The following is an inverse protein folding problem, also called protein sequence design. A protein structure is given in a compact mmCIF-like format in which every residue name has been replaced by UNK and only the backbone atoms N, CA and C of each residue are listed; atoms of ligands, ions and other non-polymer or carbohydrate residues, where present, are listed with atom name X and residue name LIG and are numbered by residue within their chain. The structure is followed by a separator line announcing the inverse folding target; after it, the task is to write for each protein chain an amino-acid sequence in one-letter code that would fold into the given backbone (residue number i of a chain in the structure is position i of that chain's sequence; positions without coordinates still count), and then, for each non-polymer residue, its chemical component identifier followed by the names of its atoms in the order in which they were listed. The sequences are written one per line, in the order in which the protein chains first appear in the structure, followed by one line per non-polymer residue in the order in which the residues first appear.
data_IF_038568271025
#
_entry.id   IF_038568271025
#
_cell.length_a   1.000
_cell.length_b   1.000
_cell.length_c   1.000
_cell.angle_alpha   90.00
_cell.angle_beta   90.00
_cell.angle_gamma   90.00
#
_symmetry.space_group_name_H-M   'P 1'
#
loop_
_entity.id
_entity.type
_entity.pdbx_description
1 polymer ?
#
# COMPACT_ATOMS: atom_id res chain seq x y z
N UNK A 1 10.24 -52.18 -3.94
CA UNK A 1 10.40 -51.37 -5.36
C UNK A 1 9.84 -50.35 -5.65
N UNK A 2 10.27 -49.13 -5.46
CA UNK A 2 9.04 -47.45 -5.71
C UNK A 2 8.85 -47.98 -7.20
N UNK A 3 8.05 -47.60 -7.64
CA UNK A 3 7.59 -47.51 -9.12
C UNK A 3 7.54 -45.87 -9.31
N UNK A 4 8.08 -45.19 -10.52
CA UNK A 4 7.69 -43.83 -10.44
C UNK A 4 6.61 -43.98 -11.31
N UNK A 5 5.66 -43.31 -11.25
CA UNK A 5 4.69 -42.79 -12.21
C UNK A 5 4.56 -41.56 -13.01
N UNK A 6 4.43 -41.82 -14.04
CA UNK A 6 4.54 -40.42 -15.42
C UNK A 6 3.53 -40.85 -16.23
N UNK A 7 2.27 -39.29 -15.61
CA UNK A 7 1.35 -39.22 -16.73
C UNK A 7 1.25 -37.86 -17.42
N UNK A 8 0.72 -37.91 -18.91
CA UNK A 8 1.39 -36.62 -19.52
C UNK A 8 2.19 -35.80 -19.55
N UNK A 9 3.59 -36.52 -19.02
CA UNK A 9 4.66 -35.32 -18.33
C UNK A 9 4.99 -34.49 -19.33
N UNK A 10 4.51 -34.75 -20.87
CA UNK A 10 5.67 -33.66 -21.98
C UNK A 10 4.11 -32.94 -22.72
N UNK A 11 2.77 -32.85 -21.77
CA UNK A 11 1.88 -32.47 -22.44
C UNK A 11 1.53 -30.54 -21.59
N UNK A 12 1.82 -29.36 -22.06
CA UNK A 12 1.72 -28.10 -21.49
C UNK A 12 0.52 -28.19 -21.15
N UNK A 13 0.32 -27.55 -20.20
CA UNK A 13 -0.71 -27.45 -19.21
C UNK A 13 -0.45 -26.10 -18.51
N UNK A 14 -2.12 -25.43 -18.57
CA UNK A 14 -1.77 -23.92 -17.38
C UNK A 14 -1.27 -24.36 -16.10
N UNK A 15 -0.23 -23.60 -16.07
CA UNK A 15 0.55 -24.08 -14.46
C UNK A 15 -0.44 -23.73 -13.42
N UNK A 16 -1.45 -22.83 -13.48
CA UNK A 16 -1.97 -21.64 -12.97
C UNK A 16 -0.72 -21.49 -11.56
N UNK A 17 -1.18 -21.68 -10.10
CA UNK A 17 0.01 -20.79 -9.55
C UNK A 17 1.46 -21.94 -9.22
N UNK A 18 1.77 -23.14 -9.87
CA UNK A 18 2.48 -23.88 -10.43
C UNK A 18 3.80 -23.32 -10.64
N UNK A 19 3.87 -22.14 -11.04
CA UNK A 19 4.29 -21.34 -11.90
C UNK A 19 5.02 -20.56 -10.98
N UNK A 20 4.96 -20.17 -9.56
CA UNK A 20 5.47 -19.51 -9.00
C UNK A 20 7.05 -20.24 -8.42
N UNK A 21 6.80 -21.79 -8.08
CA UNK A 21 8.25 -22.35 -8.40
C UNK A 21 9.47 -21.83 -9.30
N UNK A 22 8.91 -22.00 -10.24
CA UNK A 22 10.20 -21.45 -11.47
C UNK A 22 10.53 -19.58 -11.08
N UNK A 23 9.76 -19.10 -10.85
CA UNK A 23 9.92 -17.26 -10.55
C UNK A 23 10.70 -17.59 -9.07
N UNK A 24 10.60 -18.19 -8.11
CA UNK A 24 11.36 -18.31 -6.89
C UNK A 24 12.74 -18.79 -7.04
N UNK A 25 12.73 -19.58 -7.81
CA UNK A 25 14.27 -20.48 -7.77
C UNK A 25 15.60 -19.49 -9.06
N UNK A 26 14.26 -18.78 -10.04
CA UNK A 26 15.07 -17.89 -11.01
C UNK A 26 15.60 -16.62 -9.71
N UNK A 27 14.49 -15.85 -9.44
CA UNK A 27 15.11 -14.82 -8.14
C UNK A 27 16.07 -15.19 -7.40
N UNK A 28 16.10 -16.37 -6.62
CA UNK A 28 16.85 -16.33 -5.56
C UNK A 28 18.31 -17.08 -6.39
N UNK A 29 18.90 -17.17 -7.33
CA UNK A 29 20.00 -17.23 -8.13
C UNK A 29 20.28 -15.80 -8.74
N UNK A 30 19.46 -14.85 -8.56
CA UNK A 30 19.93 -13.68 -9.46
C UNK A 30 19.89 -12.60 -8.59
N UNK A 31 19.55 -12.58 -7.43
CA UNK A 31 19.39 -11.46 -5.74
C UNK A 31 20.38 -12.40 -4.55
N UNK A 32 20.21 -13.67 -4.96
CA UNK A 32 20.14 -14.36 -3.47
C UNK A 32 19.37 -14.44 -2.13
N UNK A 33 19.71 -15.27 -1.06
CA UNK A 33 18.75 -15.44 -0.38
C UNK A 33 18.99 -14.36 0.49
N UNK A 34 19.97 -13.25 0.57
CA UNK A 34 19.78 -12.28 1.47
C UNK A 34 19.61 -10.99 1.05
N UNK A 35 18.57 -10.91 0.01
CA UNK A 35 18.63 -9.50 -0.64
C UNK A 35 17.51 -8.93 0.16
N UNK A 36 17.21 -7.92 0.64
CA UNK A 36 16.47 -7.11 1.21
C UNK A 36 15.94 -5.99 0.14
N UNK A 37 14.56 -5.88 0.09
CA UNK A 37 14.24 -4.73 -0.30
C UNK A 37 14.56 -3.18 0.61
N UNK A 38 14.63 -1.98 -0.10
CA UNK A 38 14.71 -0.69 0.59
C UNK A 38 13.73 0.05 -0.12
N UNK A 39 13.02 0.91 0.82
CA UNK A 39 12.60 2.02 1.05
C UNK A 39 13.34 3.27 1.17
N UNK A 40 13.99 4.19 0.41
CA UNK A 40 14.90 4.96 0.90
C UNK A 40 14.14 6.50 0.92
N UNK A 41 14.78 7.65 1.91
CA UNK A 41 14.21 8.71 2.03
C UNK A 41 15.18 9.79 2.12
N UNK A 42 15.02 10.86 0.64
CA UNK A 42 15.75 11.51 0.57
C UNK A 42 15.37 13.43 0.49
N UNK A 43 16.02 14.05 0.35
CA UNK A 43 15.52 15.74 0.78
C UNK A 43 16.47 16.56 -0.12
N UNK A 44 15.91 17.58 -1.06
CA UNK A 44 16.63 18.78 -1.59
C UNK A 44 16.52 19.60 -1.23
N UNK A 45 16.14 19.79 0.32
CA UNK A 45 16.09 21.42 1.09
C UNK A 45 16.95 21.06 2.66
N UNK A 46 17.08 22.32 3.14
CA UNK A 46 17.26 22.23 4.42
C UNK A 46 15.97 21.82 5.60
N UNK A 47 16.53 21.04 6.64
CA UNK A 47 16.14 20.94 7.87
C UNK A 47 16.72 22.37 8.91
N UNK A 48 16.09 22.38 9.27
CA UNK A 48 15.95 23.36 10.51
C UNK A 48 15.33 24.06 11.74
N UNK A 49 15.22 23.75 12.65
CA UNK A 49 14.30 23.86 13.80
C UNK A 49 12.81 23.20 13.46
N UNK A 50 12.70 21.91 12.97
CA UNK A 50 11.86 21.18 13.04
C UNK A 50 11.03 21.16 11.40
N UNK A 51 11.68 22.14 10.52
CA UNK A 51 11.13 22.36 9.56
C UNK A 51 11.87 22.00 8.33
N UNK A 52 11.57 21.20 7.45
CA UNK A 52 12.19 20.79 6.37
C UNK A 52 11.96 21.65 5.03
N UNK A 53 12.91 22.85 4.23
CA UNK A 53 12.68 23.92 3.25
C UNK A 53 13.08 23.11 2.23
N UNK A 54 12.04 22.67 1.69
CA UNK A 54 12.53 21.60 0.55
C UNK A 54 11.23 20.62 0.39
N UNK A 55 11.14 19.67 -0.24
CA UNK A 55 11.18 18.17 -0.90
C UNK A 55 11.31 17.31 0.06
N UNK A 56 10.65 16.53 0.65
CA UNK A 56 10.81 14.91 0.92
C UNK A 56 10.64 13.96 -0.23
N UNK A 57 11.17 13.13 -0.50
CA UNK A 57 11.73 12.17 -1.39
C UNK A 57 11.58 10.71 -1.00
N UNK A 58 9.86 10.06 -1.06
CA UNK A 58 10.15 8.92 -0.92
C UNK A 58 10.79 7.86 -2.38
N UNK A 59 11.32 7.18 -2.26
CA UNK A 59 12.34 6.50 -3.57
C UNK A 59 11.81 4.63 -3.37
N UNK A 60 11.10 4.10 -3.60
CA UNK A 60 10.81 2.79 -3.75
C UNK A 60 11.69 1.82 -4.80
N UNK A 61 12.12 0.91 -3.51
CA UNK A 61 13.11 0.59 -4.50
C UNK A 61 12.47 -1.48 -5.11
N UNK A 62 11.22 -1.38 -4.89
CA UNK A 62 10.53 -2.15 -5.42
C UNK A 62 9.64 -3.33 -4.09
N UNK A 63 9.28 -2.93 -2.93
CA UNK A 63 9.76 -3.37 -1.47
C UNK A 63 7.99 -3.74 -1.98
N UNK A 64 7.40 -4.83 -1.71
CA UNK A 64 6.44 -5.52 -1.99
C UNK A 64 5.64 -5.49 -0.65
N UNK A 65 6.20 -5.22 0.34
CA UNK A 65 5.67 -4.97 1.76
C UNK A 65 6.15 -3.66 2.55
N UNK A 66 5.97 -2.66 1.71
CA UNK A 66 5.66 -1.33 1.97
C UNK A 66 4.57 -1.02 2.38
N UNK A 67 3.85 -1.66 3.62
CA UNK A 67 2.65 -1.58 4.63
C UNK A 67 2.53 -0.56 5.73
N UNK A 68 1.24 -0.57 5.92
CA UNK A 68 1.05 0.54 7.35
C UNK A 68 1.99 0.55 8.64
N UNK A 69 2.76 -0.65 8.90
CA UNK A 69 3.32 -0.51 9.76
C UNK A 69 4.85 0.21 9.41
N UNK A 70 5.11 -0.47 8.62
CA UNK A 70 6.74 -0.14 8.41
C UNK A 70 6.63 1.43 7.96
N UNK A 71 5.63 2.26 7.77
CA UNK A 71 5.20 3.62 7.06
C UNK A 71 5.19 3.95 8.35
N UNK A 72 4.45 3.99 9.24
CA UNK A 72 4.65 4.31 10.85
C UNK A 72 5.90 4.39 11.33
N UNK A 73 6.35 3.46 11.07
CA UNK A 73 8.05 3.30 11.71
C UNK A 73 8.77 4.59 11.08
N UNK A 74 9.13 3.91 9.91
CA UNK A 74 9.46 5.11 8.90
C UNK A 74 9.08 6.70 9.12
N UNK A 75 7.88 7.14 9.08
CA UNK A 75 7.39 8.53 9.78
C UNK A 75 7.96 8.92 11.30
N UNK A 76 7.52 7.99 12.12
CA UNK A 76 8.55 7.99 13.25
C UNK A 76 9.69 8.05 13.87
N UNK A 77 10.20 7.82 12.84
CA UNK A 77 12.09 7.79 12.45
C UNK A 77 12.06 9.09 11.80
N UNK A 78 11.47 9.40 11.17
CA UNK A 78 11.25 10.79 10.41
C UNK A 78 11.30 11.85 11.06
N UNK A 79 10.24 12.04 12.35
CA UNK A 79 9.77 13.18 13.44
C UNK A 79 11.27 13.12 14.71
N UNK A 80 11.49 11.87 14.73
CA UNK A 80 12.86 11.53 15.94
C UNK A 80 14.10 12.63 14.94
N UNK A 81 14.02 12.52 13.80
CA UNK A 81 15.25 13.24 13.02
C UNK A 81 15.19 14.14 13.16
N UNK A 82 13.54 14.85 13.53
CA UNK A 82 13.51 16.26 13.56
C UNK A 82 12.58 16.81 12.22
N UNK A 83 12.23 15.94 11.25
CA UNK A 83 11.18 16.55 10.41
C UNK A 83 9.81 16.52 10.91
N UNK A 84 9.62 17.68 11.39
CA UNK A 84 8.21 18.07 11.99
C UNK A 84 7.26 18.64 10.86
N UNK A 85 7.53 19.25 10.31
CA UNK A 85 7.08 20.68 9.18
C UNK A 85 7.78 20.72 7.87
N UNK A 86 6.88 20.05 6.81
CA UNK A 86 7.10 20.09 5.28
C UNK A 86 7.25 21.16 4.52
N UNK A 87 7.94 22.22 3.98
CA UNK A 87 6.78 23.24 3.34
C UNK A 87 7.08 23.00 2.07
N UNK A 88 7.51 21.93 1.48
CA UNK A 88 7.47 21.56 -0.05
C UNK A 88 6.70 20.25 -0.18
N UNK A 89 6.92 19.69 -1.40
CA UNK A 89 5.83 18.02 -1.27
C UNK A 89 6.75 17.15 -0.50
N UNK A 90 5.76 16.20 -0.24
CA UNK A 90 6.44 14.93 -0.71
C UNK A 90 6.05 14.03 -1.79
N UNK A 91 7.32 13.48 -2.44
CA UNK A 91 7.39 13.24 -3.73
C UNK A 91 7.64 11.64 -3.87
N UNK A 92 6.97 10.99 -4.46
CA UNK A 92 6.75 9.27 -4.58
C UNK A 92 7.46 8.91 -5.43
N UNK A 93 8.38 8.21 -5.77
CA UNK A 93 9.57 8.09 -6.70
C UNK A 93 9.13 6.67 -7.00
N UNK A 94 8.65 5.85 -7.71
CA UNK A 94 7.95 4.38 -7.83
C UNK A 94 8.87 4.35 -9.75
N UNK A 95 10.42 4.60 -9.73
CA UNK A 95 10.34 4.61 -10.80
C UNK A 95 11.43 3.45 -11.43
N UNK A 96 11.78 2.59 -10.31
CA UNK A 96 12.55 1.46 -10.05
C UNK A 96 12.10 0.24 -11.30
N UNK A 97 10.85 0.36 -11.35
CA UNK A 97 10.32 -0.01 -12.43
C UNK A 97 9.53 0.27 -13.80
N UNK A 98 9.88 -0.15 -14.81
CA UNK A 98 9.17 0.25 -16.49
C UNK A 98 8.39 -0.63 -16.29
N UNK A 99 6.92 -0.61 -15.82
CA UNK A 99 6.18 -1.38 -16.44
C UNK A 99 4.77 -0.71 -17.46
N UNK A 100 4.42 -1.51 -18.19
CA UNK A 100 3.02 -1.60 -18.85
C UNK A 100 2.36 -1.54 -17.98
N UNK A 101 1.33 -0.28 -18.52
CA UNK A 101 0.13 -0.04 -18.00
C UNK A 101 -0.77 -1.65 -18.67
N UNK A 102 -1.41 -2.29 -16.98
CA UNK A 102 -2.07 -3.67 -17.00
C UNK A 102 -3.66 -2.88 -16.42
N UNK A 103 -4.49 -3.31 -16.47
CA UNK A 103 -5.69 -2.75 -16.01
C UNK A 103 -6.24 -4.01 -15.08
N UNK A 104 -6.22 -3.97 -13.77
CA UNK A 104 -6.29 -4.45 -12.70
C UNK A 104 -8.32 -5.50 -13.14
N UNK A 105 -9.04 -5.44 -13.77
CA UNK A 105 -9.82 -5.92 -14.20
C UNK A 105 -9.51 -7.48 -15.88
N UNK A 106 -8.36 -7.08 -16.09
CA UNK A 106 -8.09 -7.84 -17.17
C UNK A 106 -7.89 -9.08 -17.55
N UNK A 107 -8.14 -9.76 -15.92
CA UNK A 107 -7.58 -11.17 -15.95
C UNK A 107 -9.32 -12.28 -15.47
N UNK A 108 -9.74 -11.24 -14.82
CA UNK A 108 -10.94 -12.12 -14.14
C UNK A 108 -12.53 -11.22 -13.91
N UNK A 109 -12.23 -10.17 -14.18
CA UNK A 109 -13.26 -9.02 -14.25
C UNK A 109 -13.29 -8.20 -12.58
N UNK A 110 -12.77 -8.83 -11.66
CA UNK A 110 -12.91 -8.81 -10.03
C UNK A 110 -11.82 -7.39 -9.66
N UNK A 111 -12.48 -5.85 -10.51
CA UNK A 111 -10.98 -5.02 -10.27
C UNK A 111 -11.11 -4.78 -8.70
N UNK A 112 -11.80 -4.90 -7.82
CA UNK A 112 -12.05 -4.73 -6.48
C UNK A 112 -10.87 -6.03 -5.43
N UNK A 113 -10.88 -6.85 -6.21
CA UNK A 113 -10.13 -8.07 -5.34
C UNK A 113 -8.63 -7.52 -5.47
N UNK A 114 -8.19 -7.33 -4.00
CA UNK A 114 -6.79 -7.04 -4.13
C UNK A 114 -5.51 -7.70 -4.56
N UNK A 115 -5.76 -8.96 -5.41
CA UNK A 115 -5.06 -9.94 -5.52
C UNK A 115 -4.62 -9.81 -7.26
N UNK A 116 -5.48 -8.70 -7.79
CA UNK A 116 -5.50 -8.20 -9.14
C UNK A 116 -4.56 -6.95 -8.86
N UNK A 117 -4.21 -6.31 -7.70
CA UNK A 117 -3.10 -5.14 -7.70
C UNK A 117 -1.77 -5.38 -8.62
N UNK A 118 -1.98 -4.36 -9.69
CA UNK A 118 -0.62 -4.24 -10.48
C UNK A 118 0.85 -3.98 -9.83
N UNK A 119 1.54 -4.47 -10.11
CA UNK A 119 3.33 -4.12 -9.97
C UNK A 119 3.46 -2.53 -9.02
N UNK A 120 3.94 -2.33 -8.53
CA UNK A 120 4.22 -0.98 -8.38
C UNK A 120 6.17 -0.60 -7.81
N UNK A 121 6.66 0.38 -8.08
CA UNK A 121 8.19 0.47 -7.70
C UNK A 121 7.96 0.99 -6.02
N UNK A 122 6.81 1.72 -5.51
CA UNK A 122 6.48 1.95 -4.49
C UNK A 122 5.07 1.56 -4.16
N UNK A 123 5.39 0.16 -3.60
CA UNK A 123 4.04 -0.18 -3.73
C UNK A 123 3.34 -0.48 -2.45
N UNK A 124 2.23 0.50 -1.86
CA UNK A 124 1.64 1.03 -0.79
C UNK A 124 1.06 0.10 -0.34
N UNK A 125 0.90 -0.58 0.67
CA UNK A 125 -0.65 -1.46 0.92
C UNK A 125 -1.16 -2.45 0.13
N UNK A 126 -0.16 -3.19 -0.70
CA UNK A 126 -0.80 -3.71 -1.93
C UNK A 126 -2.06 -2.62 -2.30
N UNK A 127 -2.03 -1.92 -2.47
CA UNK A 127 -3.14 -0.80 -2.92
C UNK A 127 -4.55 -1.17 -2.61
N UNK A 128 -4.43 -1.66 -1.26
CA UNK A 128 -5.69 -2.31 -0.64
C UNK A 128 -5.80 -2.07 0.61
N UNK A 129 -7.19 -1.21 0.78
CA UNK A 129 -7.44 -0.63 2.26
C UNK A 129 -8.51 -1.84 3.04
N UNK A 130 -8.29 -2.29 4.41
CA UNK A 130 -8.96 -3.24 5.34
C UNK A 130 -10.12 -2.52 5.57
N UNK A 131 -11.57 -2.35 5.42
CA UNK A 131 -12.84 -2.28 6.02
C UNK A 131 -12.85 -3.51 7.13
N UNK A 132 -13.22 -2.85 8.48
CA UNK A 132 -13.39 -3.64 9.80
C UNK A 132 -14.81 -3.05 10.41
N UNK A 133 -16.00 -3.37 10.41
CA UNK A 133 -17.15 -3.64 10.84
C UNK A 133 -17.11 -4.28 12.40
N UNK A 134 -17.48 -3.54 13.07
CA UNK A 134 -17.53 -4.30 14.51
C UNK A 134 -19.18 -3.57 15.43
N UNK A 135 -19.94 -4.43 15.75
CA UNK A 135 -21.12 -4.08 16.24
C UNK A 135 -21.74 -3.54 17.28
N UNK A 136 -21.97 -2.72 17.37
CA UNK A 136 -22.09 -1.47 18.61
C UNK A 136 -23.50 -1.50 19.06
N UNK A 137 -24.07 -2.87 20.29
CA UNK A 137 -25.21 -2.86 20.97
C UNK A 137 -25.87 -1.62 21.21
N UNK A 138 -24.78 -0.65 22.04
CA UNK A 138 -24.97 0.30 22.48
C UNK A 138 -25.45 1.31 22.04
N UNK A 139 -25.34 1.62 20.48
CA UNK A 139 -25.90 2.65 19.90
C UNK A 139 -26.47 2.07 18.33
N UNK A 140 -26.84 0.46 18.91
CA UNK A 140 -27.51 -0.16 17.72
C UNK A 140 -26.89 0.28 16.36
N UNK A 141 -25.89 0.30 15.92
CA UNK A 141 -24.77 0.97 14.62
C UNK A 141 -23.45 0.15 15.13
N UNK A 142 -22.94 -0.20 13.57
CA UNK A 142 -22.05 -1.07 13.37
C UNK A 142 -20.62 0.02 12.70
N UNK A 143 -20.15 -0.24 13.47
CA UNK A 143 -18.91 1.05 13.13
C UNK A 143 -18.21 0.39 12.15
N UNK A 144 -17.47 1.24 11.45
CA UNK A 144 -16.73 0.84 10.34
C UNK A 144 -15.19 1.87 10.56
N UNK A 145 -14.43 0.81 10.40
CA UNK A 145 -12.99 1.04 10.39
C UNK A 145 -12.29 1.32 9.00
N UNK A 146 -11.53 1.99 8.28
CA UNK A 146 -10.66 1.71 7.41
C UNK A 146 -9.37 1.63 7.64
N UNK A 147 -8.39 0.84 7.04
CA UNK A 147 -6.67 0.73 7.42
C UNK A 147 -6.04 0.36 6.43
N UNK A 148 -5.29 1.37 5.49
CA UNK A 148 -4.54 2.28 6.32
C UNK A 148 -5.51 3.46 6.53
N UNK A 149 -5.54 4.67 7.07
CA UNK A 149 -6.23 5.58 6.81
C UNK A 149 -5.84 6.02 5.56
N UNK A 150 -6.58 7.10 4.95
CA UNK A 150 -6.75 7.40 3.44
C UNK A 150 -7.32 8.83 3.52
N UNK A 151 -6.48 9.96 2.86
CA UNK A 151 -6.58 10.89 3.12
C UNK A 151 -7.51 11.62 1.83
N UNK A 152 -8.36 12.44 1.86
CA UNK A 152 -9.37 12.93 1.49
C UNK A 152 -10.44 11.71 -0.02
N UNK A 153 -10.51 10.94 1.12
CA UNK A 153 -11.80 10.08 0.97
C UNK A 153 -13.15 9.93 2.09
N UNK A 154 -14.13 10.22 2.01
CA UNK A 154 -15.33 10.02 3.25
C UNK A 154 -15.48 8.80 2.79
N UNK A 155 -15.34 8.21 4.21
CA UNK A 155 -15.96 6.31 4.42
C UNK A 155 -16.90 6.77 5.37
N UNK A 156 -18.04 6.06 5.18
CA UNK A 156 -19.20 6.20 6.63
C UNK A 156 -18.90 5.86 7.28
N UNK A 157 -18.91 6.13 8.81
CA UNK A 157 -18.22 5.47 10.21
C UNK A 157 -19.06 4.77 10.75
N UNK A 158 -19.89 4.26 10.49
CA UNK A 158 -21.38 3.42 10.63
C UNK A 158 -21.82 2.77 9.70
N UNK A 159 -22.84 1.60 10.13
CA UNK A 159 -24.37 1.19 9.19
C UNK A 159 -25.20 0.96 10.33
N UNK A 160 -26.07 1.56 9.84
CA UNK A 160 -27.32 0.60 10.41
C UNK A 160 -27.55 -0.77 11.22
N UNK A 161 -27.65 -1.37 12.04
CA UNK A 161 -27.35 -2.54 12.46
C UNK A 161 -28.85 -3.35 11.76
N UNK A 162 -29.08 -4.34 11.88
CA UNK A 162 -29.94 -5.19 11.12
C UNK A 162 -30.18 -6.74 11.61
N UNK A 163 -32.04 -6.83 11.62
CA UNK A 163 -32.18 -7.97 12.55
C UNK A 163 -32.06 -9.34 11.82
N UNK A 164 -31.56 -9.55 10.72
CA UNK A 164 -31.15 -10.76 9.71
C UNK A 164 -30.36 -11.20 10.26
N UNK A 165 -30.44 -12.15 9.96
CA UNK A 165 -29.36 -13.80 9.95
C UNK A 165 -28.16 -13.17 9.28
N UNK A 166 -26.72 -13.19 9.46
CA UNK A 166 -25.35 -12.74 9.13
C UNK A 166 -25.35 -12.93 7.81
N UNK A 167 -25.43 -13.83 7.43
CA UNK A 167 -25.64 -15.01 5.69
C UNK A 167 -24.57 -14.17 4.59
N UNK A 168 -24.88 -13.62 3.46
CA UNK A 168 -24.33 -12.33 3.00
C UNK A 168 -23.85 -10.98 3.40
N UNK A 169 -23.34 -11.48 4.59
CA UNK A 169 -23.19 -9.53 5.15
C UNK A 169 -22.63 -8.50 3.74
N UNK A 170 -21.75 -9.18 2.54
CA UNK A 170 -21.01 -8.06 1.82
C UNK A 170 -22.32 -7.37 1.24
N UNK A 171 -22.99 -8.27 0.65
CA UNK A 171 -24.53 -7.99 -0.67
C UNK A 171 -25.58 -7.11 0.51
N UNK A 172 -25.18 -7.54 1.78
CA UNK A 172 -26.37 -6.86 2.57
C UNK A 172 -25.88 -5.18 2.95
N UNK A 173 -24.74 -4.86 3.01
CA UNK A 173 -24.30 -3.61 3.16
C UNK A 173 -24.31 -2.71 2.17
N UNK A 174 -24.80 -3.02 1.12
CA UNK A 174 -24.89 -2.46 -0.29
C UNK A 174 -23.77 -1.29 -0.23
N UNK A 175 -22.75 -1.55 -0.45
CA UNK A 175 -21.72 -0.74 -0.61
C UNK A 175 -21.62 -0.17 -2.07
N UNK A 176 -20.80 0.85 -1.89
CA UNK A 176 -20.91 1.61 -3.82
C UNK A 176 -19.27 2.34 -3.16
N UNK A 177 -18.59 2.01 -3.79
CA UNK A 177 -16.87 2.25 -4.80
C UNK A 177 -17.07 3.03 -5.54
N UNK A 178 -18.32 3.41 -6.47
CA UNK A 178 -18.14 4.32 -8.08
C UNK A 178 -17.00 5.32 -7.55
N UNK A 179 -17.00 5.88 -6.31
CA UNK A 179 -16.39 7.63 -6.32
C UNK A 179 -15.50 7.12 -5.88
N UNK A 180 -13.93 7.37 -6.15
CA UNK A 180 -12.82 7.17 -5.40
C UNK A 180 -12.72 8.11 -4.42
N UNK A 181 -13.42 9.44 -4.14
CA UNK A 181 -13.56 10.46 -3.12
C UNK A 181 -14.15 9.65 -2.15
N UNK A 182 -14.82 8.86 -1.90
CA UNK A 182 -16.11 8.37 -1.53
C UNK A 182 -16.70 6.85 -1.09
N UNK A 183 -16.72 6.20 -0.14
CA UNK A 183 -17.16 4.80 0.12
C UNK A 183 -18.79 4.87 0.92
N UNK A 184 -19.35 4.37 0.69
CA UNK A 184 -20.66 4.77 1.55
C UNK A 184 -21.53 3.06 1.21
N UNK A 185 -22.33 3.07 2.33
CA UNK A 185 -23.16 1.58 2.71
C UNK A 185 -25.23 2.44 2.50
N UNK A 186 -25.16 1.56 1.82
CA UNK A 186 -26.72 2.08 1.87
C UNK A 186 -27.55 1.26 2.64
N UNK A 187 -27.36 -0.03 2.90
CA UNK A 187 -27.70 -1.52 3.31
C UNK A 187 -27.72 -1.66 5.18
N UNK A 188 -27.77 -2.64 5.49
CA UNK A 188 -27.69 -2.85 7.30
C UNK A 188 -26.83 -3.96 7.33
N UNK A 189 -26.31 -4.30 8.66
CA UNK A 189 -25.09 -4.87 8.79
C UNK A 189 -25.32 -5.91 10.40
N UNK A 190 -25.59 -7.25 10.62
CA UNK A 190 -26.31 -8.10 11.45
C UNK A 190 -25.54 -7.64 12.49
N UNK A 191 -25.72 -7.90 13.97
CA UNK A 191 -24.73 -8.09 15.11
C UNK A 191 -24.51 -9.64 14.95
N UNK A 192 -25.26 -10.51 14.53
CA UNK A 192 -25.06 -12.00 14.23
C UNK A 192 -23.69 -12.33 13.34
N UNK A 193 -23.50 -11.21 12.96
CA UNK A 193 -22.04 -11.60 11.96
C UNK A 193 -20.77 -11.51 13.09
N UNK A 194 -21.12 -11.02 14.18
CA UNK A 194 -19.76 -10.72 15.07
C UNK A 194 -18.67 -9.62 14.58
N UNK A 195 -17.53 -9.33 14.54
CA UNK A 195 -16.91 -8.48 13.77
C UNK A 195 -16.14 -9.04 12.52
N UNK A 196 -16.58 -8.54 11.52
CA UNK A 196 -16.03 -8.82 10.24
C UNK A 196 -14.90 -7.78 9.68
N UNK A 197 -13.33 -8.31 8.70
CA UNK A 197 -13.24 -7.56 7.50
C UNK A 197 -13.31 -7.58 6.46
N UNK A 198 -13.29 -6.80 5.41
CA UNK A 198 -12.93 -7.10 4.18
C UNK A 198 -12.28 -6.12 3.17
N UNK A 199 -10.81 -6.68 2.83
CA UNK A 199 -10.11 -6.69 2.12
C UNK A 199 -10.51 -6.15 1.04
N UNK A 200 -10.24 -4.42 0.50
CA UNK A 200 -10.97 -4.66 -1.05
C UNK A 200 -9.77 -3.78 -1.71
N UNK A 201 -9.20 -3.65 -3.24
CA UNK A 201 -8.61 -2.68 -3.83
C UNK A 201 -9.27 -1.67 -3.84
N UNK A 202 -8.63 -0.62 -3.59
CA UNK A 202 -8.93 0.78 -3.47
C UNK A 202 -9.40 0.93 -5.20
N UNK A 203 -9.93 1.72 -5.57
CA UNK A 203 -11.14 2.10 -7.46
C UNK A 203 -10.25 2.91 -7.66
N UNK A 204 -9.13 3.82 -6.93
CA UNK A 204 -8.66 4.46 -8.00
C UNK A 204 -7.16 4.61 -7.54
N UNK A 205 -6.15 3.15 -7.92
CA UNK A 205 -4.93 2.57 -7.57
C UNK A 205 -3.88 3.73 -7.80
N UNK A 206 -3.97 4.41 -8.95
CA UNK A 206 -3.01 6.01 -9.07
C UNK A 206 -3.21 6.50 -8.14
N UNK A 207 -3.85 7.46 -6.95
CA UNK A 207 -4.03 7.95 -5.88
C UNK A 207 -3.88 7.42 -4.41
N UNK A 208 -3.77 6.18 -4.39
CA UNK A 208 -3.85 5.10 -3.53
C UNK A 208 -2.05 5.89 -2.13
N UNK A 209 -1.63 5.68 -2.82
CA UNK A 209 -0.16 6.10 -2.13
C UNK A 209 0.35 7.06 -1.96
N UNK A 210 -0.40 7.83 -2.17
CA UNK A 210 -0.39 9.14 -2.09
C UNK A 210 -1.27 9.78 -0.90
N UNK A 211 -2.31 9.37 -1.26
CA UNK A 211 -3.62 9.42 -0.25
C UNK A 211 -3.03 8.87 1.18
N UNK A 212 -2.70 7.95 1.22
CA UNK A 212 -2.26 6.89 2.37
C UNK A 212 -1.04 7.48 2.97
N UNK A 213 -0.02 7.76 2.36
CA UNK A 213 1.08 8.31 2.77
C UNK A 213 0.77 10.12 3.59
N UNK A 214 -0.57 10.85 2.75
CA UNK A 214 -0.48 12.38 3.71
C UNK A 214 -1.55 11.64 4.48
N UNK A 215 -2.30 10.74 4.96
CA UNK A 215 -2.78 10.34 6.11
C UNK A 215 -1.92 10.13 7.31
N UNK A 216 -1.24 9.11 6.74
CA UNK A 216 -0.23 8.50 7.97
C UNK A 216 0.78 9.81 7.56
N UNK A 217 1.37 10.10 7.32
CA UNK A 217 2.27 11.80 7.89
C UNK A 217 1.63 12.15 8.96
N UNK A 218 0.56 13.17 8.61
CA UNK A 218 -0.77 13.87 9.49
C UNK A 218 -0.66 13.06 10.39
N UNK A 219 -0.79 11.90 10.73
CA UNK A 219 -1.14 10.73 11.87
C UNK A 219 -0.16 11.00 12.62
N UNK A 220 0.88 10.62 12.22
CA UNK A 220 2.63 10.97 12.92
C UNK A 220 2.76 12.02 13.26
N UNK A 221 2.15 13.42 13.57
CA UNK A 221 2.10 14.55 14.10
C UNK A 221 2.99 15.53 12.83
N UNK A 222 3.41 14.98 11.33
CA UNK A 222 3.47 16.00 10.64
C UNK A 222 2.84 16.59 10.10
N UNK A 223 3.04 17.97 9.55
CA UNK A 223 2.90 19.21 9.11
C UNK A 223 3.36 19.04 7.56
N UNK A 224 2.31 19.14 6.60
CA UNK A 224 2.62 19.41 5.14
C UNK A 224 2.05 20.36 4.55
N UNK A 225 2.64 21.45 3.98
CA UNK A 225 2.07 22.71 2.96
C UNK A 225 2.54 22.14 1.69
N UNK A 226 2.74 21.73 1.10
CA UNK A 226 2.42 21.33 -0.05
C UNK A 226 1.39 20.19 -0.32
N UNK A 227 2.08 19.27 -1.11
CA UNK A 227 1.13 17.69 -1.56
C UNK A 227 1.95 16.43 -1.38
N UNK A 228 1.01 15.39 -1.54
CA UNK A 228 2.47 14.32 -1.91
C UNK A 228 1.32 13.89 -3.25
N UNK A 229 2.77 13.98 -3.97
CA UNK A 229 2.20 13.82 -5.64
C UNK A 229 3.50 12.63 -5.73
N UNK A 230 3.21 11.72 -7.06
CA UNK A 230 3.93 10.55 -8.10
C UNK A 230 5.38 12.09 -8.61
N UNK A 231 6.03 11.56 -8.43
CA UNK A 231 7.48 12.57 -9.21
C UNK A 231 9.11 11.64 -8.91
N UNK A 232 9.45 11.37 -9.99
CA UNK A 232 10.88 11.03 -10.13
C UNK A 232 11.51 11.92 -9.25
N UNK A 233 12.78 11.31 -8.66
CA UNK A 233 13.94 12.01 -8.25
C UNK A 233 14.81 12.85 -9.35
N UNK A 234 15.10 14.08 -9.10
CA UNK A 234 15.68 14.69 -9.94
C UNK A 234 17.49 14.32 -10.24
N UNK A 235 17.64 13.82 -11.20
CA UNK A 235 19.16 13.19 -11.37
C UNK A 235 20.14 14.45 -10.64
N UNK A 236 20.23 14.75 -9.63
CA UNK A 236 21.60 15.13 -8.90
C UNK A 236 22.24 14.73 -8.21
N UNK A 237 23.40 13.51 -8.59
CA UNK A 237 24.36 13.34 -7.51
C UNK A 237 25.16 14.23 -7.27
N UNK A 238 25.01 14.76 -6.15
CA UNK A 238 25.81 15.35 -5.35
C UNK A 238 25.43 16.17 -3.54
N UNK A 239 24.54 16.14 -4.23
CA UNK A 239 23.62 17.03 -2.58
C UNK A 239 22.48 16.36 -2.30
N UNK A 240 22.09 15.30 -2.21
CA UNK A 240 21.05 14.67 -1.53
C UNK A 240 21.51 13.93 -0.09
N UNK A 241 21.37 14.82 0.60
CA UNK A 241 21.96 14.32 2.05
C UNK A 241 21.18 13.17 2.46
N UNK A 242 21.43 11.66 2.34
CA UNK A 242 20.68 10.68 2.93
C UNK A 242 20.60 10.91 4.44
N UNK A 243 19.20 10.72 4.62
CA UNK A 243 18.79 10.94 6.75
C UNK A 243 19.67 9.77 7.11
N UNK A 244 19.99 9.92 8.23
CA UNK A 244 21.03 9.16 8.79
C UNK A 244 20.51 7.71 9.51
N UNK A 245 20.88 7.02 8.58
CA UNK A 245 20.79 5.70 9.34
C UNK A 245 21.21 4.33 7.45
N UNK A 246 21.37 4.84 6.70
CA UNK A 246 21.49 3.86 5.47
C UNK A 246 23.41 4.45 4.34
N UNK A 247 24.16 3.64 4.95
CA UNK A 247 25.40 3.88 4.98
C UNK A 247 25.58 3.38 3.48
N UNK A 248 26.21 4.37 2.50
CA UNK A 248 26.39 4.34 1.22
C UNK A 248 28.28 3.75 1.34
N UNK A 249 28.16 2.39 0.78
CA UNK A 249 28.78 1.87 0.30
C UNK A 249 29.89 2.05 -0.58
N UNK A 250 30.77 3.23 -0.78
CA UNK A 250 31.54 3.30 -2.57
C UNK A 250 31.95 2.40 -2.75
N UNK A 251 31.66 1.63 -3.66
CA UNK A 251 32.95 0.99 -4.72
C UNK A 251 33.43 1.99 -5.47
N UNK A 252 34.93 2.03 -5.09
CA UNK A 252 36.16 2.81 -6.41
C UNK A 252 35.78 1.64 -7.35
N UNK A 253 36.43 2.27 -8.76
CA UNK A 253 36.74 1.53 -9.87
C UNK A 253 37.91 0.81 -9.65
N UNK A 254 37.93 -0.20 -10.30
CA UNK A 254 39.33 -0.42 -10.38
C UNK A 254 39.38 -0.86 -12.28
#
# INVERSE_FOLDING_TARGET
MLRCLSHRANVPHEPGFGDEAGHHLFCFGHVGPDFTWQTSFYTNGKLSNGVLQGDLIIHGGGDPKWVLERIEENFKTLQVLGVRHITGDIILDNSVFELTKKHEADFDGEHLSPYNSTPDGLLVNFKAIILTFTPDELTQTVRVKSEPPIAGVSIDSTVPMGNNGCGDWRSGLRADFTHPDRISFAGSYSARCGEKVWPIAYSDPATFAARVVKAMYNAAGGRLDGQVRTGTLPIRPCCCTTLPRYHCRKSLPT
#
